data_IF_136445546106
#
_entry.id   IF_136445546106
#
_cell.length_a   1.000
_cell.length_b   1.000
_cell.length_c   1.000
_cell.angle_alpha   90.00
_cell.angle_beta   90.00
_cell.angle_gamma   90.00
#
_symmetry.space_group_name_H-M   'P 1'
#
loop_
_entity.id
_entity.type
_entity.pdbx_description
1 polymer ?
#
# COMPACT_ATOMS: atom_id res chain seq x y z
N UNK A 1 -16.94 -12.70 12.24
CA UNK A 1 -15.89 -11.80 12.54
C UNK A 1 -15.83 -10.58 12.74
N UNK A 2 -15.91 -10.05 13.72
CA UNK A 2 -15.63 -8.37 14.45
C UNK A 2 -14.74 -7.77 13.15
N UNK A 3 -15.18 -6.62 12.11
CA UNK A 3 -14.05 -6.19 11.71
C UNK A 3 -14.25 -4.96 12.25
N UNK A 4 -13.02 -5.12 13.16
CA UNK A 4 -12.35 -3.93 13.93
C UNK A 4 -12.06 -3.34 12.92
N UNK A 5 -12.28 -2.16 12.64
CA UNK A 5 -12.44 -1.17 11.45
C UNK A 5 -10.85 -0.65 11.43
N UNK A 6 -10.21 -1.07 10.37
CA UNK A 6 -9.12 -1.12 9.78
C UNK A 6 -8.77 0.45 10.25
N UNK A 7 -7.89 1.33 11.17
CA UNK A 7 -7.40 2.25 11.23
C UNK A 7 -7.42 2.83 9.51
N UNK A 8 -8.01 3.15 8.35
CA UNK A 8 -7.74 4.14 7.62
C UNK A 8 -8.79 3.30 6.68
N UNK A 9 -9.81 2.73 6.85
CA UNK A 9 -10.74 1.80 5.92
C UNK A 9 -11.81 3.11 4.94
N UNK A 10 -11.87 4.25 5.52
CA UNK A 10 -12.68 4.82 4.95
C UNK A 10 -11.71 5.93 4.13
N UNK A 11 -10.61 6.07 4.16
CA UNK A 11 -9.77 6.76 3.20
C UNK A 11 -9.18 5.91 2.25
N UNK A 12 -8.92 4.41 2.29
CA UNK A 12 -8.09 3.01 1.61
C UNK A 12 -9.43 3.16 0.88
N UNK A 13 -9.00 3.43 -0.42
CA UNK A 13 -10.31 3.69 -1.74
C UNK A 13 -10.68 2.37 -2.18
N UNK A 14 -11.07 1.62 -1.62
CA UNK A 14 -11.62 -0.28 -1.46
C UNK A 14 -13.00 -0.41 -2.62
N UNK A 15 -13.15 1.34 -2.47
CA UNK A 15 -14.36 1.05 -3.88
C UNK A 15 -14.05 1.63 -5.24
N UNK A 16 -12.88 2.08 -5.11
CA UNK A 16 -12.74 2.90 -6.66
C UNK A 16 -11.55 1.69 -7.27
N UNK A 17 -11.65 0.42 -7.53
CA UNK A 17 -10.75 -0.89 -8.26
C UNK A 17 -9.76 -0.26 -9.21
N UNK A 18 -10.09 0.83 -9.95
CA UNK A 18 -9.42 1.26 -11.00
C UNK A 18 -8.48 2.72 -10.20
N UNK A 19 -7.16 2.38 -9.44
CA UNK A 19 -6.64 3.36 -9.02
C UNK A 19 -5.88 3.95 -10.42
N UNK A 20 -5.88 5.12 -10.80
CA UNK A 20 -5.07 5.62 -11.88
C UNK A 20 -4.91 7.01 -11.94
N UNK A 21 -3.47 7.44 -12.30
CA UNK A 21 -3.07 9.02 -12.19
C UNK A 21 -2.89 9.01 -10.59
N UNK A 22 -3.58 10.32 -10.27
CA UNK A 22 -3.25 11.04 -8.64
C UNK A 22 -3.43 9.81 -7.89
N UNK A 23 -4.75 8.57 -7.93
CA UNK A 23 -5.19 8.17 -6.64
C UNK A 23 -4.42 7.33 -6.53
N UNK A 24 -3.36 6.59 -7.55
CA UNK A 24 -2.27 5.85 -7.85
C UNK A 24 -1.47 6.16 -6.86
N UNK A 25 -1.07 7.40 -7.07
CA UNK A 25 0.45 8.18 -6.15
C UNK A 25 -0.36 7.95 -4.70
N UNK A 26 -1.69 8.53 -4.30
CA UNK A 26 -1.78 8.65 -3.34
C UNK A 26 -1.55 6.89 -2.61
N UNK A 27 -2.23 5.71 -3.34
CA UNK A 27 -2.11 5.18 -2.71
C UNK A 27 -0.58 4.40 -2.33
N UNK A 28 0.11 4.66 -3.32
CA UNK A 28 1.81 3.89 -3.47
C UNK A 28 2.32 5.09 -1.96
N UNK A 29 2.13 6.72 -1.90
CA UNK A 29 2.44 6.87 -0.97
C UNK A 29 1.67 6.56 0.49
N UNK A 30 0.90 5.82 0.26
CA UNK A 30 0.14 5.44 1.57
C UNK A 30 0.87 4.15 2.04
N UNK A 31 1.37 2.95 1.44
CA UNK A 31 1.42 2.10 1.44
C UNK A 31 3.16 2.01 1.80
N UNK A 32 4.22 2.68 1.72
CA UNK A 32 5.15 3.10 1.63
C UNK A 32 5.04 3.82 3.21
N UNK A 33 4.10 4.74 3.76
CA UNK A 33 4.21 5.55 4.85
C UNK A 33 3.71 4.39 5.87
N UNK A 34 3.29 3.30 6.14
CA UNK A 34 2.75 2.48 6.19
C UNK A 34 3.84 1.53 6.50
N UNK A 35 4.87 1.06 5.01
CA UNK A 35 5.88 0.26 5.48
C UNK A 35 7.02 0.44 5.91
N UNK A 36 7.30 2.01 5.83
CA UNK A 36 8.34 2.20 6.82
C UNK A 36 7.96 2.31 8.25
N UNK A 37 7.08 2.37 8.54
CA UNK A 37 6.39 2.28 10.03
C UNK A 37 7.29 1.12 10.62
N UNK A 38 6.42 0.19 10.10
CA UNK A 38 6.98 -1.30 10.47
C UNK A 38 8.16 -1.49 10.24
N UNK A 39 9.02 -0.74 9.38
CA UNK A 39 10.58 -0.99 8.81
C UNK A 39 11.28 -0.53 10.37
N UNK A 40 10.74 0.75 10.59
CA UNK A 40 11.61 1.44 11.61
C UNK A 40 11.20 0.74 13.10
N UNK A 41 9.86 0.35 13.42
CA UNK A 41 9.06 -0.45 14.46
C UNK A 41 10.45 -1.79 14.90
N UNK A 42 10.59 -2.70 13.71
CA UNK A 42 11.03 -3.83 13.55
C UNK A 42 12.63 -3.47 13.57
N UNK A 43 13.32 -2.68 13.83
CA UNK A 43 15.00 -2.33 13.36
C UNK A 43 15.43 -2.89 12.21
N UNK A 44 14.64 -3.27 10.82
CA UNK A 44 15.07 -3.84 9.45
C UNK A 44 15.75 -2.51 8.34
N UNK A 45 17.16 -3.00 7.74
CA UNK A 45 17.41 -2.45 7.34
C UNK A 45 16.80 -2.63 5.82
N UNK A 46 16.14 -1.92 5.03
CA UNK A 46 15.48 -2.06 3.78
C UNK A 46 16.00 -0.76 3.11
N UNK A 47 15.83 -0.96 2.45
CA UNK A 47 16.77 0.53 1.17
C UNK A 47 15.61 0.95 1.02
N UNK A 48 15.52 2.26 0.53
CA UNK A 48 14.48 3.07 -0.12
C UNK A 48 13.62 2.80 -1.48
N UNK A 49 15.34 2.16 -2.79
CA UNK A 49 14.98 1.20 -3.83
C UNK A 49 14.20 -0.09 -3.44
N UNK A 50 14.57 -0.48 -2.75
CA UNK A 50 13.99 -2.49 -2.42
C UNK A 50 12.63 -1.82 -2.09
N UNK A 51 12.40 -0.81 -1.24
CA UNK A 51 10.59 -0.67 -1.00
C UNK A 51 9.90 -0.36 -2.12
N UNK A 52 10.45 0.89 -2.45
CA UNK A 52 9.74 1.03 -3.99
C UNK A 52 9.09 0.15 -4.57
N UNK A 53 10.20 -0.57 -5.05
CA UNK A 53 10.15 -1.69 -5.95
C UNK A 53 9.28 -2.56 -5.53
N UNK A 54 8.82 -3.50 -3.88
CA UNK A 54 7.99 -4.14 -3.44
C UNK A 54 6.86 -3.57 -3.45
N UNK A 55 6.46 -2.24 -3.51
CA UNK A 55 5.23 -1.69 -3.52
C UNK A 55 4.59 -1.79 -4.70
N UNK A 56 5.43 -1.54 -5.90
CA UNK A 56 5.14 -1.75 -7.19
C UNK A 56 4.60 -2.55 -7.61
N UNK A 57 5.45 -3.67 -7.51
CA UNK A 57 5.12 -5.33 -7.62
C UNK A 57 4.02 -5.66 -6.76
N UNK A 58 3.54 -5.17 -5.58
CA UNK A 58 2.33 -5.41 -5.19
C UNK A 58 1.11 -4.97 -5.62
N UNK A 59 1.12 -3.65 -6.42
CA UNK A 59 0.18 -2.86 -6.77
C UNK A 59 -0.08 -3.50 -8.45
N UNK A 60 1.08 -4.22 -8.78
CA UNK A 60 0.94 -4.90 -10.31
C UNK A 60 0.31 -6.18 -9.97
N UNK A 61 0.53 -7.10 -8.67
CA UNK A 61 -0.04 -8.25 -8.61
C UNK A 61 -1.31 -7.98 -8.36
N UNK A 62 -1.63 -6.92 -7.46
CA UNK A 62 -3.33 -6.20 -7.27
C UNK A 62 -4.23 -5.87 -8.68
N UNK A 63 -3.18 -5.89 -9.70
CA UNK A 63 -4.20 -5.25 -11.15
C UNK A 63 -4.66 -6.59 -11.44
N UNK A 64 -3.36 -7.59 -11.51
CA UNK A 64 -3.28 -9.21 -12.45
C UNK A 64 -4.37 -9.82 -11.50
N UNK A 65 -4.60 -9.58 -10.65
CA UNK A 65 -5.81 -10.32 -9.99
C UNK A 65 -7.30 -10.31 -9.96
N UNK A 66 -7.16 -8.90 -10.48
CA UNK A 66 -8.77 -8.15 -11.04
C UNK A 66 -8.89 -8.09 -12.50
N UNK A 67 -8.04 -8.45 -13.59
CA UNK A 67 -8.58 -8.50 -14.53
C UNK A 67 -8.89 -10.04 -15.35
#
# INVERSE_FOLDING_TARGET
INQQQLPLASVLPLNNRNYTGHDLIIYRNLLRRVARLFIRRNGQNVSDVQLTKDIDDMIELEKRLYE
#
